data_IF_484922173155
#
_entry.id   IF_484922173155
#
_cell.length_a   1.000
_cell.length_b   1.000
_cell.length_c   1.000
_cell.angle_alpha   90.00
_cell.angle_beta   90.00
_cell.angle_gamma   90.00
#
_symmetry.space_group_name_H-M   'P 1'
#
loop_
_entity.id
_entity.type
_entity.pdbx_description
1 polymer ?
#
# COMPACT_ATOMS: atom_id res chain seq x y z
N UNK A 1 -6.41 -11.35 -28.13
CA UNK A 1 -4.95 -10.87 -28.59
C UNK A 1 -5.10 -9.05 -28.75
N UNK A 2 -4.59 -8.49 -28.13
CA UNK A 2 -5.17 -6.74 -28.81
C UNK A 2 -3.54 -6.24 -29.32
N UNK A 3 -3.49 -5.57 -30.44
CA UNK A 3 -2.36 -4.98 -31.51
C UNK A 3 -2.47 -3.86 -31.53
N UNK A 4 -1.73 -3.37 -32.12
CA UNK A 4 -1.19 -1.96 -32.69
C UNK A 4 -2.56 -1.19 -32.84
N UNK A 5 -2.98 -0.10 -31.91
CA UNK A 5 -4.12 1.08 -32.14
C UNK A 5 -5.57 0.34 -31.98
N UNK A 6 -5.24 -0.58 -30.95
CA UNK A 6 -6.45 -1.31 -30.86
C UNK A 6 -6.62 -0.44 -29.33
N UNK A 7 -7.92 -0.11 -28.99
CA UNK A 7 -8.57 0.35 -27.91
C UNK A 7 -9.72 -0.68 -27.63
N UNK A 8 -9.28 -1.87 -26.79
CA UNK A 8 -10.73 -2.37 -25.90
C UNK A 8 -11.29 -2.09 -24.70
N UNK A 9 -12.60 -1.96 -24.31
CA UNK A 9 -13.06 -1.81 -23.36
C UNK A 9 -14.20 -3.23 -22.76
N UNK A 10 -13.64 -3.99 -21.58
CA UNK A 10 -14.30 -4.81 -21.22
C UNK A 10 -15.17 -4.64 -20.40
N UNK A 11 -16.55 -4.45 -20.19
CA UNK A 11 -17.57 -4.03 -19.23
C UNK A 11 -18.36 -4.94 -18.65
N UNK A 12 -18.52 -5.56 -17.77
CA UNK A 12 -19.17 -6.66 -17.55
C UNK A 12 -19.23 -7.72 -18.34
N UNK A 13 -18.24 -8.36 -18.85
CA UNK A 13 -17.62 -9.52 -19.72
C UNK A 13 -17.07 -10.12 -19.11
N UNK A 14 -17.16 -11.32 -19.05
CA UNK A 14 -16.75 -12.89 -18.22
C UNK A 14 -15.58 -13.01 -19.35
N UNK A 15 -14.41 -13.07 -18.97
CA UNK A 15 -13.45 -13.87 -20.24
C UNK A 15 -12.81 -14.92 -19.18
N UNK A 16 -13.43 -16.33 -19.80
CA UNK A 16 -13.00 -17.49 -18.60
C UNK A 16 -12.61 -18.40 -19.27
N UNK A 17 -11.92 -19.71 -18.43
CA UNK A 17 -11.88 -20.72 -18.99
C UNK A 17 -10.99 -20.78 -20.90
N UNK A 18 -10.22 -19.94 -20.71
CA UNK A 18 -9.75 -20.28 -22.36
C UNK A 18 -8.10 -20.92 -21.65
N UNK A 19 -7.34 -21.12 -23.11
CA UNK A 19 -6.25 -21.97 -22.18
C UNK A 19 -5.28 -21.02 -23.79
N UNK A 20 -3.82 -20.79 -23.64
CA UNK A 20 -3.60 -20.06 -24.69
C UNK A 20 -1.69 -20.36 -24.67
N UNK A 21 -0.91 -20.18 -25.32
CA UNK A 21 0.67 -19.80 -24.85
C UNK A 21 1.14 -18.96 -23.74
N UNK A 22 0.14 -17.59 -24.17
CA UNK A 22 0.35 -16.15 -23.74
C UNK A 22 -1.05 -15.34 -23.38
N UNK A 23 -0.98 -15.30 -22.34
CA UNK A 23 -2.43 -14.05 -22.00
C UNK A 23 -3.39 -14.37 -22.55
N UNK A 24 -3.85 -15.87 -21.53
CA UNK A 24 -5.21 -16.84 -21.77
C UNK A 24 -6.39 -16.08 -22.08
N UNK A 25 -6.56 -15.21 -21.03
CA UNK A 25 -7.42 -14.44 -21.18
C UNK A 25 -7.05 -13.43 -22.22
N UNK A 26 -6.12 -12.18 -21.79
CA UNK A 26 -5.52 -11.15 -22.74
C UNK A 26 -4.65 -11.10 -22.62
N UNK A 27 -4.25 -11.00 -23.86
CA UNK A 27 -2.50 -10.81 -24.29
C UNK A 27 -2.35 -9.43 -25.47
N UNK A 28 -1.55 -8.37 -24.54
CA UNK A 28 -1.65 -7.05 -25.46
C UNK A 28 -0.01 -6.83 -26.19
N UNK A 29 0.12 -6.26 -27.14
CA UNK A 29 1.68 -7.36 -27.99
C UNK A 29 2.09 -6.09 -28.37
N UNK A 30 1.43 -4.58 -28.50
CA UNK A 30 2.16 -3.61 -29.45
C UNK A 30 2.09 -2.25 -28.39
N UNK A 31 2.97 -0.83 -28.05
CA UNK A 31 3.15 0.21 -27.15
C UNK A 31 1.86 0.92 -27.39
N UNK A 32 1.21 0.51 -28.18
CA UNK A 32 -0.34 1.47 -28.78
C UNK A 32 -1.26 0.74 -28.56
N UNK A 33 -1.53 -0.37 -27.66
CA UNK A 33 -2.78 -1.18 -27.62
C UNK A 33 -3.01 -1.23 -26.38
N UNK A 34 -4.39 -0.33 -26.19
CA UNK A 34 -4.89 0.08 -24.91
C UNK A 34 -5.76 -0.66 -24.53
N UNK A 35 -6.49 -1.40 -23.13
CA UNK A 35 -7.32 -2.34 -22.33
C UNK A 35 -7.66 -2.10 -21.79
N UNK A 36 -8.96 -1.53 -21.50
CA UNK A 36 -9.53 -0.88 -19.84
C UNK A 36 -10.39 -2.22 -19.42
N UNK A 37 -10.31 -2.63 -18.32
CA UNK A 37 -11.02 -3.70 -17.47
C UNK A 37 -12.47 -2.73 -16.74
N UNK A 38 -13.41 -2.35 -16.65
CA UNK A 38 -14.49 -1.72 -15.42
C UNK A 38 -15.24 -2.61 -14.31
N UNK A 39 -14.89 -4.12 -15.04
CA UNK A 39 -15.97 -5.03 -14.73
C UNK A 39 -16.08 -6.16 -15.37
N UNK A 40 -16.53 -7.28 -14.40
CA UNK A 40 -16.95 -8.53 -15.21
C UNK A 40 -15.39 -9.62 -14.55
N UNK A 41 -15.43 -10.62 -14.78
CA UNK A 41 -14.29 -11.60 -14.58
C UNK A 41 -13.47 -12.21 -15.67
N UNK A 42 -12.13 -11.70 -15.50
CA UNK A 42 -11.30 -12.46 -16.13
C UNK A 42 -10.65 -13.48 -14.94
N UNK A 43 -11.10 -15.24 -15.61
CA UNK A 43 -10.39 -15.70 -14.51
C UNK A 43 -10.65 -17.63 -14.99
N UNK A 44 -10.19 -17.97 -14.48
CA UNK A 44 -10.21 -19.60 -15.13
C UNK A 44 -9.35 -19.55 -16.23
N UNK A 45 -8.56 -18.55 -16.70
CA UNK A 45 -7.79 -19.10 -18.03
C UNK A 45 -6.26 -19.53 -17.56
N UNK A 46 -6.04 -20.24 -18.64
CA UNK A 46 -4.58 -21.10 -18.48
C UNK A 46 -3.69 -20.70 -19.51
N UNK A 47 -2.30 -20.22 -19.26
CA UNK A 47 -1.60 -19.97 -20.00
C UNK A 47 0.13 -20.95 -19.52
N UNK A 48 0.00 -21.86 -21.07
CA UNK A 48 1.08 -22.69 -20.80
C UNK A 48 2.03 -22.80 -21.53
N UNK A 49 2.90 -21.83 -21.69
CA UNK A 49 3.90 -21.60 -23.11
C UNK A 49 5.15 -22.62 -23.42
N UNK A 50 4.99 -23.52 -22.44
CA UNK A 50 6.14 -24.57 -22.43
C UNK A 50 5.21 -26.03 -23.35
N UNK A 51 4.03 -25.94 -23.38
CA UNK A 51 3.21 -27.03 -23.85
C UNK A 51 3.38 -26.40 -25.51
N UNK A 52 2.66 -25.21 -25.51
CA UNK A 52 2.91 -24.84 -26.65
C UNK A 52 4.21 -24.67 -27.36
N UNK A 53 5.43 -24.54 -27.25
CA UNK A 53 6.39 -24.07 -27.82
C UNK A 53 7.63 -24.78 -27.85
N UNK A 54 7.38 -25.74 -27.04
CA UNK A 54 8.43 -26.47 -27.25
C UNK A 54 10.16 -27.42 -27.02
N UNK A 55 10.20 -25.96 -26.80
CA UNK A 55 11.75 -25.53 -27.28
C UNK A 55 12.34 -24.34 -26.11
N UNK A 56 12.00 -24.80 -24.52
CA UNK A 56 12.62 -23.88 -23.31
C UNK A 56 12.94 -22.66 -23.32
N UNK A 57 12.33 -22.04 -24.36
CA UNK A 57 12.96 -20.36 -24.23
C UNK A 57 11.87 -19.65 -23.40
N UNK A 58 12.24 -19.38 -22.28
CA UNK A 58 11.04 -19.18 -21.20
C UNK A 58 11.20 -18.11 -20.38
N UNK A 59 10.08 -17.32 -20.90
CA UNK A 59 10.12 -15.94 -20.77
C UNK A 59 8.70 -15.46 -20.81
N UNK A 60 7.87 -15.72 -21.14
CA UNK A 60 6.07 -15.54 -21.42
C UNK A 60 5.34 -16.14 -20.46
N UNK A 61 4.67 -15.14 -19.53
CA UNK A 61 3.79 -15.74 -18.68
C UNK A 61 2.34 -14.98 -18.80
N UNK A 62 1.07 -14.95 -17.96
CA UNK A 62 0.28 -14.39 -18.10
C UNK A 62 -0.89 -14.89 -17.87
N UNK A 63 -1.13 -15.81 -17.05
CA UNK A 63 -2.84 -16.75 -17.55
C UNK A 63 -3.79 -16.06 -17.63
N UNK A 64 -4.32 -15.07 -16.53
CA UNK A 64 -5.49 -13.68 -17.23
C UNK A 64 -4.97 -13.03 -17.93
N UNK A 65 -3.89 -12.27 -17.99
CA UNK A 65 -3.47 -11.04 -18.62
C UNK A 65 -1.89 -11.32 -19.06
N UNK A 66 -1.21 -11.14 -20.39
CA UNK A 66 -0.10 -11.18 -20.69
C UNK A 66 -0.18 -9.51 -20.87
N UNK A 67 0.49 -8.22 -20.78
CA UNK A 67 0.96 -7.46 -21.14
C UNK A 67 2.47 -7.37 -21.63
N UNK A 68 2.44 -7.42 -22.85
CA UNK A 68 4.30 -7.88 -23.64
C UNK A 68 4.25 -6.09 -23.54
N UNK A 69 3.77 -5.37 -24.69
CA UNK A 69 3.85 -4.22 -24.75
C UNK A 69 2.09 -3.13 -25.04
N UNK A 70 2.28 -2.03 -24.42
CA UNK A 70 1.26 -0.98 -24.22
C UNK A 70 0.51 -1.02 -22.70
N UNK A 71 -0.88 -1.06 -22.46
CA UNK A 71 -1.10 -0.53 -21.54
C UNK A 71 -2.78 -1.25 -21.55
N UNK A 72 -3.10 -1.69 -20.16
CA UNK A 72 -3.52 -2.31 -19.29
C UNK A 72 -4.64 -1.27 -18.12
N UNK A 73 -5.72 -0.74 -18.12
CA UNK A 73 -6.19 -0.38 -17.10
C UNK A 73 -7.06 -0.97 -16.60
N UNK A 74 -7.18 -1.75 -14.87
CA UNK A 74 -8.73 -2.66 -14.64
C UNK A 74 -9.01 -1.26 -13.38
N UNK A 75 -10.45 -0.76 -13.69
CA UNK A 75 -10.88 0.15 -12.22
C UNK A 75 -11.88 -0.76 -11.68
N UNK A 76 -12.04 -1.71 -11.74
CA UNK A 76 -13.14 -2.97 -10.83
C UNK A 76 -13.18 -4.16 -12.00
N UNK A 77 -14.30 -5.08 -11.50
CA UNK A 77 -13.68 -6.47 -11.08
C UNK A 77 -13.19 -7.56 -10.90
N UNK A 78 -13.24 -8.61 -11.42
CA UNK A 78 -12.24 -9.75 -10.55
C UNK A 78 -11.33 -9.99 -12.06
N UNK A 79 -9.92 -10.31 -11.73
CA UNK A 79 -8.87 -11.44 -11.98
C UNK A 79 -8.82 -12.93 -11.64
N UNK A 80 -9.30 -13.42 -11.28
CA UNK A 80 -8.98 -14.79 -10.32
C UNK A 80 -8.91 -15.59 -10.94
N UNK A 81 -8.76 -16.89 -10.13
CA UNK A 81 -8.02 -18.37 -11.03
C UNK A 81 -7.59 -18.37 -11.48
N UNK A 82 -6.69 -17.33 -12.02
CA UNK A 82 -6.15 -17.79 -13.53
C UNK A 82 -4.90 -18.36 -13.04
N UNK A 83 -4.49 -19.41 -14.44
CA UNK A 83 -3.08 -20.33 -14.04
C UNK A 83 -2.05 -19.89 -15.07
N UNK A 84 -0.69 -19.87 -14.44
CA UNK A 84 0.58 -20.17 -15.79
C UNK A 84 1.58 -21.03 -15.56
N UNK A 85 2.12 -21.40 -16.26
CA UNK A 85 2.63 -22.65 -15.95
C UNK A 85 4.13 -22.18 -15.72
N UNK A 86 4.20 -20.58 -15.87
CA UNK A 86 5.62 -19.34 -15.68
C UNK A 86 5.57 -18.83 -14.54
N UNK A 87 5.46 -17.07 -15.08
CA UNK A 87 5.56 -16.30 -14.10
C UNK A 87 3.63 -15.57 -14.49
N UNK A 88 3.51 -15.03 -13.64
CA UNK A 88 2.79 -13.75 -14.05
C UNK A 88 0.89 -14.79 -13.95
N UNK A 89 0.34 -15.29 -12.86
CA UNK A 89 -0.71 -16.09 -12.68
C UNK A 89 -1.71 -14.99 -12.84
N UNK A 90 -2.15 -13.89 -12.59
CA UNK A 90 -3.09 -13.07 -13.02
C UNK A 90 -2.44 -12.23 -13.91
N UNK A 91 -1.41 -11.53 -13.80
CA UNK A 91 -1.18 -10.81 -15.02
C UNK A 91 0.34 -10.67 -15.15
N UNK A 92 0.89 -10.74 -16.39
CA UNK A 92 2.59 -10.81 -16.28
C UNK A 92 2.63 -9.48 -17.07
N UNK A 93 3.85 -9.03 -16.85
CA UNK A 93 4.04 -7.20 -17.83
C UNK A 93 5.64 -7.80 -18.01
N UNK A 94 5.81 -7.63 -19.36
CA UNK A 94 6.98 -7.45 -19.98
C UNK A 94 7.49 -6.09 -19.73
N UNK A 95 7.23 -5.32 -20.41
CA UNK A 95 7.55 -3.80 -21.00
C UNK A 95 6.23 -3.22 -20.86
N UNK A 96 4.94 -3.05 -20.53
CA UNK A 96 3.81 -2.48 -20.53
C UNK A 96 3.83 -1.75 -19.72
N UNK A 97 2.72 -0.90 -19.37
CA UNK A 97 2.09 -0.54 -18.29
C UNK A 97 0.94 -0.79 -17.62
N UNK A 98 0.79 -0.94 -16.53
CA UNK A 98 -0.48 -1.72 -15.77
C UNK A 98 -0.81 -0.95 -14.77
N UNK A 99 -2.42 -0.19 -15.02
CA UNK A 99 -3.16 0.39 -13.97
C UNK A 99 -4.26 -0.21 -13.09
N UNK A 100 -3.69 -0.45 -12.14
CA UNK A 100 -5.09 -1.32 -11.17
C UNK A 100 -5.76 -0.50 -10.27
N UNK A 101 -7.02 -0.50 -9.95
CA UNK A 101 -7.39 0.20 -9.05
C UNK A 101 -9.32 -0.47 -8.41
N UNK A 102 -9.60 -0.41 -7.78
CA UNK A 102 -10.57 -1.21 -6.95
C UNK A 102 -10.81 -2.54 -8.09
N UNK A 103 -9.39 -3.07 -7.87
CA UNK A 103 -9.84 -4.64 -8.63
C UNK A 103 -9.59 -5.41 -7.50
N UNK A 104 -10.28 -6.83 -7.81
CA UNK A 104 -9.79 -8.28 -6.86
C UNK A 104 -9.21 -8.96 -8.02
N UNK A 105 -7.54 -9.22 -7.18
CA UNK A 105 -7.06 -10.23 -7.97
C UNK A 105 -6.64 -11.64 -6.85
N UNK A 106 -7.93 -12.67 -7.28
CA UNK A 106 -7.25 -13.00 -6.20
C UNK A 106 -7.27 -14.81 -6.68
N UNK A 107 -6.51 -15.94 -6.11
CA UNK A 107 -6.52 -17.72 -6.17
C UNK A 107 -5.83 -17.58 -7.66
N UNK A 108 -4.78 -16.62 -8.16
CA UNK A 108 -4.42 -16.62 -8.98
C UNK A 108 -2.80 -17.42 -8.76
N UNK A 109 -2.12 -18.80 -9.53
CA UNK A 109 -1.11 -18.90 -9.40
C UNK A 109 -0.06 -18.87 -10.56
N UNK A 110 0.93 -18.92 -10.56
CA UNK A 110 2.33 -18.91 -11.13
C UNK A 110 2.76 -20.22 -10.87
N UNK A 111 3.32 -21.06 -11.72
CA UNK A 111 4.42 -22.33 -11.19
C UNK A 111 5.87 -21.76 -10.75
N UNK A 112 6.05 -20.44 -11.04
CA UNK A 112 7.25 -19.54 -10.51
C UNK A 112 7.14 -18.17 -9.93
N UNK A 113 6.91 -17.58 -10.62
CA UNK A 113 6.82 -16.07 -9.47
C UNK A 113 5.42 -15.37 -10.14
N UNK A 114 5.35 -14.69 -8.41
CA UNK A 114 3.82 -13.83 -9.24
C UNK A 114 2.82 -14.63 -9.47
N UNK A 115 1.75 -15.12 -8.37
CA UNK A 115 0.61 -15.43 -8.41
C UNK A 115 -0.66 -14.65 -8.95
N UNK A 116 -0.77 -13.42 -8.23
CA UNK A 116 -1.75 -11.73 -8.90
C UNK A 116 -0.71 -11.60 -9.85
N UNK A 117 0.55 -10.77 -10.15
CA UNK A 117 1.25 -9.86 -10.84
C UNK A 117 3.16 -10.54 -10.81
N UNK A 118 3.26 -10.05 -12.24
CA UNK A 118 4.74 -10.27 -11.98
C UNK A 118 5.25 -9.09 -13.16
N UNK A 119 6.41 -8.43 -12.74
CA UNK A 119 6.97 -7.64 -14.02
C UNK A 119 8.23 -8.13 -14.28
N UNK A 120 9.48 -8.18 -15.26
CA UNK A 120 10.17 -8.30 -16.04
C UNK A 120 11.33 -7.63 -15.68
N UNK A 121 10.69 -7.03 -17.34
CA UNK A 121 11.88 -5.97 -18.10
C UNK A 121 11.49 -4.50 -17.10
N UNK A 122 12.88 -3.52 -17.41
CA UNK A 122 13.09 -2.07 -16.43
C UNK A 122 11.82 -1.40 -16.81
N UNK A 123 11.50 -1.21 -18.33
CA UNK A 123 10.50 -0.54 -18.56
C UNK A 123 9.43 -0.68 -18.50
N UNK A 124 8.78 -1.93 -17.12
CA UNK A 124 7.61 -2.35 -16.99
C UNK A 124 7.41 -1.19 -16.03
N UNK A 125 6.27 -0.37 -15.96
CA UNK A 125 6.11 0.76 -14.84
C UNK A 125 4.25 0.12 -14.46
N UNK A 126 3.64 -0.06 -13.10
CA UNK A 126 2.99 -1.18 -12.70
C UNK A 126 2.29 -0.83 -11.46
N UNK A 127 0.82 -0.23 -11.20
CA UNK A 127 0.61 0.52 -9.68
C UNK A 127 -1.25 -0.39 -9.80
N UNK A 128 -0.93 -0.05 -8.18
CA UNK A 128 -1.95 -0.99 -7.72
C UNK A 128 -2.44 0.06 -6.67
N UNK A 129 -3.99 0.12 -6.38
CA UNK A 129 -4.27 1.33 -5.41
C UNK A 129 -5.84 0.96 -5.30
N UNK A 130 -5.64 0.61 -3.79
CA UNK A 130 -7.43 0.35 -3.16
C UNK A 130 -8.00 -0.66 -4.10
N UNK A 131 -6.87 -2.07 -4.16
CA UNK A 131 -7.00 -2.80 -4.61
C UNK A 131 -7.07 -4.57 -3.42
N UNK A 132 -7.57 -5.39 -3.99
CA UNK A 132 -7.89 -6.84 -2.89
C UNK A 132 -6.67 -7.51 -3.45
N UNK A 133 -5.50 -8.27 -3.17
CA UNK A 133 -4.94 -9.42 -3.54
C UNK A 133 -4.61 -10.29 -2.24
N UNK A 134 -5.68 -11.67 -2.52
CA UNK A 134 -5.77 -12.63 -1.70
C UNK A 134 -5.35 -13.98 -2.24
N UNK A 135 -4.90 -14.82 -1.64
CA UNK A 135 -4.84 -16.31 -1.78
C UNK A 135 -3.84 -16.82 -3.40
N UNK A 136 -3.59 -15.54 -3.34
CA UNK A 136 -2.57 -15.96 -4.81
C UNK A 136 -1.39 -16.44 -4.45
N UNK A 137 -0.46 -17.30 -5.59
CA UNK A 137 0.62 -18.35 -5.75
C UNK A 137 1.83 -17.83 -6.46
N UNK A 138 3.01 -18.76 -6.83
CA UNK A 138 3.31 -18.78 -4.68
C UNK A 138 3.80 -17.56 -3.68
N UNK A 139 3.47 -16.15 -4.98
CA UNK A 139 3.73 -15.20 -4.31
C UNK A 139 2.69 -13.89 -4.56
N UNK A 140 2.35 -12.59 -3.80
CA UNK A 140 1.46 -12.09 -4.45
C UNK A 140 2.09 -11.39 -5.27
N UNK A 141 3.16 -10.47 -5.23
CA UNK A 141 3.40 -9.87 -6.35
C UNK A 141 4.72 -10.25 -6.76
N UNK A 142 5.48 -10.16 -7.55
CA UNK A 142 6.97 -10.18 -7.91
C UNK A 142 7.56 -9.74 -9.16
N UNK A 143 8.35 -8.73 -8.72
CA UNK A 143 9.68 -7.89 -9.73
C UNK A 143 10.87 -8.73 -10.50
N UNK A 144 11.15 -8.52 -11.74
CA UNK A 144 12.38 -8.94 -11.90
C UNK A 144 13.19 -7.58 -12.53
N UNK A 145 12.37 -7.21 -13.10
CA UNK A 145 13.20 -5.84 -13.39
C UNK A 145 11.95 -4.74 -13.69
N UNK A 146 11.53 -3.61 -13.13
CA UNK A 146 10.96 -2.65 -13.22
C UNK A 146 10.16 -1.72 -11.92
N UNK A 147 9.60 -1.31 -12.17
CA UNK A 147 8.78 -0.66 -10.80
C UNK A 147 7.21 -0.76 -10.96
N UNK A 148 6.96 -0.72 -9.44
CA UNK A 148 5.76 -1.24 -8.94
C UNK A 148 5.63 -0.46 -7.83
N UNK A 149 4.05 -0.05 -7.69
CA UNK A 149 3.56 0.73 -6.52
C UNK A 149 2.19 -0.05 -6.46
N UNK A 150 2.23 -0.15 -4.88
CA UNK A 150 1.13 -0.68 -4.49
C UNK A 150 0.68 0.18 -3.16
N UNK A 151 -0.68 0.86 -3.32
CA UNK A 151 -0.79 1.55 -2.45
C UNK A 151 -2.45 1.25 -1.85
N UNK A 152 -2.79 1.75 -0.74
CA UNK A 152 -4.11 1.71 -0.03
C UNK A 152 -5.16 -0.06 -0.61
N UNK A 153 -3.82 -1.26 -0.52
CA UNK A 153 -4.35 -1.81 -1.26
C UNK A 153 -4.65 -3.23 0.16
N UNK A 154 -5.60 -3.94 0.26
CA UNK A 154 -5.25 -5.45 0.88
C UNK A 154 -4.40 -6.55 0.43
N UNK A 155 -3.49 -7.00 0.73
CA UNK A 155 -2.84 -7.82 0.98
C UNK A 155 -3.00 -9.35 1.53
N UNK A 156 -3.48 -10.33 1.23
CA UNK A 156 -4.08 -11.12 2.21
C UNK A 156 -3.88 -12.70 1.59
N UNK A 157 -3.59 -13.55 3.12
CA UNK A 157 -3.47 -14.56 2.69
C UNK A 157 -2.45 -15.76 1.38
N UNK A 158 -1.31 -15.25 1.69
CA UNK A 158 -0.22 -15.37 0.57
C UNK A 158 1.07 -16.17 1.47
N UNK A 159 1.81 -16.65 0.84
CA UNK A 159 3.02 -17.21 1.57
C UNK A 159 4.20 -16.65 1.43
N UNK A 160 4.47 -15.69 0.12
CA UNK A 160 5.40 -14.34 0.18
C UNK A 160 4.48 -13.62 0.18
N UNK A 161 4.54 -12.27 0.45
CA UNK A 161 3.68 -11.00 -0.33
C UNK A 161 4.70 -10.44 -1.21
N UNK A 162 5.91 -9.67 -0.59
CA UNK A 162 6.43 -9.25 -2.43
C UNK A 162 7.82 -10.18 -2.32
N UNK A 163 7.72 -10.47 -3.64
CA UNK A 163 9.28 -10.79 -4.16
C UNK A 163 9.80 -9.64 -5.30
N UNK A 164 10.83 -9.33 -4.78
CA UNK A 164 12.02 -8.40 -5.50
C UNK A 164 13.12 -9.00 -6.39
N UNK A 165 13.36 -9.77 -7.09
CA UNK A 165 14.47 -10.24 -7.36
C UNK A 165 15.54 -9.19 -8.42
N UNK A 166 14.58 -8.17 -8.71
CA UNK A 166 15.42 -7.11 -9.36
C UNK A 166 14.26 -5.91 -9.32
N UNK A 167 14.53 -4.49 -9.33
CA UNK A 167 13.98 -3.37 -9.92
C UNK A 167 13.17 -2.80 -8.65
N UNK A 168 12.14 -1.95 -8.54
CA UNK A 168 12.33 -1.80 -7.67
C UNK A 168 10.54 -1.24 -7.55
N UNK A 169 10.19 -1.60 -5.37
CA UNK A 169 8.85 -1.85 -5.39
C UNK A 169 8.68 -0.52 -4.31
N UNK A 170 8.01 0.49 -4.51
CA UNK A 170 7.25 0.73 -3.40
C UNK A 170 5.99 0.66 -2.79
N UNK A 171 5.68 0.79 -1.68
CA UNK A 171 4.34 0.37 -0.95
C UNK A 171 4.15 0.93 0.11
N UNK A 172 2.84 1.50 0.46
CA UNK A 172 2.58 2.45 1.66
C UNK A 172 1.21 2.48 1.80
N UNK A 173 0.30 2.66 3.02
CA UNK A 173 -0.92 2.65 3.18
C UNK A 173 -1.50 1.21 2.67
N UNK A 174 -0.82 -0.22 2.94
CA UNK A 174 -1.63 -1.22 2.69
C UNK A 174 -1.90 -2.42 3.86
N UNK A 175 -3.26 -2.54 3.93
CA UNK A 175 -3.11 -3.78 5.02
C UNK A 175 -2.86 -4.98 4.73
N UNK A 176 -1.76 -5.62 5.55
CA UNK A 176 -1.03 -6.75 4.85
C UNK A 176 -1.00 -7.63 6.14
N UNK A 177 -1.71 -8.87 5.69
CA UNK A 177 -2.25 -9.96 6.99
C UNK A 177 -2.35 -11.58 6.11
N UNK A 178 -2.24 -12.41 7.28
CA UNK A 178 -2.14 -14.17 7.39
C UNK A 178 -0.74 -14.18 5.71
N UNK A 179 -0.07 -14.14 6.09
CA UNK A 179 1.49 -14.36 5.56
C UNK A 179 2.30 -15.31 6.16
N UNK A 180 3.13 -16.11 5.46
CA UNK A 180 4.70 -16.34 5.71
C UNK A 180 5.65 -15.47 6.16
N UNK A 181 5.93 -14.77 4.80
CA UNK A 181 7.08 -13.95 4.31
C UNK A 181 6.49 -12.68 3.95
N UNK A 182 6.86 -11.27 4.00
CA UNK A 182 6.36 -10.24 3.88
C UNK A 182 7.46 -9.86 2.76
N UNK A 183 8.36 -9.56 2.99
CA UNK A 183 9.44 -9.34 1.49
C UNK A 183 10.69 -10.28 1.33
N UNK A 184 10.77 -10.43 0.09
CA UNK A 184 12.17 -11.02 0.12
C UNK A 184 13.07 -10.54 -1.66
N UNK A 185 13.87 -11.02 -1.74
CA UNK A 185 14.50 -10.74 -2.68
C UNK A 185 16.01 -9.82 -2.87
N UNK A 186 16.23 -9.86 -3.85
CA UNK A 186 17.48 -8.72 -3.76
C UNK A 186 17.39 -6.94 -4.53
N UNK A 187 16.48 -6.91 -4.69
CA UNK A 187 15.82 -5.55 -5.23
C UNK A 187 15.77 -4.62 -4.37
N UNK A 188 15.46 -3.15 -4.89
CA UNK A 188 14.80 -2.22 -4.08
C UNK A 188 13.43 -2.37 -3.27
N UNK A 189 13.53 -2.20 -2.30
CA UNK A 189 12.24 -1.94 -1.85
C UNK A 189 11.52 -0.58 -0.88
N UNK A 190 10.67 -0.18 -0.78
CA UNK A 190 10.44 0.84 0.10
C UNK A 190 8.87 0.36 0.83
N UNK A 191 9.05 -0.01 1.94
CA UNK A 191 7.60 -0.70 2.19
C UNK A 191 7.51 0.00 3.55
N UNK A 192 8.07 0.75 3.54
CA UNK A 192 7.27 2.15 4.45
C UNK A 192 5.71 2.39 4.73
N UNK A 193 5.46 2.32 5.80
CA UNK A 193 3.89 3.17 6.13
C UNK A 193 2.62 2.20 5.40
N UNK A 194 3.62 0.53 5.70
CA UNK A 194 2.01 -0.49 5.82
C UNK A 194 1.88 -1.07 7.26
N UNK A 195 0.49 -1.44 6.77
CA UNK A 195 0.18 -2.27 8.14
C UNK A 195 0.40 -3.64 7.99
N UNK A 196 1.33 -4.56 8.56
CA UNK A 196 1.81 -5.46 8.25
C UNK A 196 0.93 -6.93 9.42
N UNK A 197 -0.36 -6.08 10.08
CA UNK A 197 -0.89 -6.89 11.21
C UNK A 197 -0.37 -6.97 11.99
N UNK A 198 -1.05 -7.29 13.06
CA UNK A 198 -0.73 -7.18 14.64
C UNK A 198 0.51 -8.01 15.29
N UNK A 199 0.56 -9.81 14.67
CA UNK A 199 1.61 -10.73 14.89
C UNK A 199 2.89 -10.88 13.98
N UNK A 200 3.07 -9.39 13.27
CA UNK A 200 4.32 -9.29 12.20
C UNK A 200 5.97 -9.41 13.01
N UNK A 201 6.65 -9.92 12.77
CA UNK A 201 7.67 -10.34 13.03
C UNK A 201 9.18 -9.38 12.03
N UNK A 202 10.09 -8.74 12.89
CA UNK A 202 11.04 -8.52 11.85
C UNK A 202 11.74 -9.66 10.83
N UNK A 203 11.51 -10.79 11.32
CA UNK A 203 12.15 -12.01 10.73
C UNK A 203 11.04 -12.14 10.02
N UNK A 204 9.36 -12.34 10.05
CA UNK A 204 8.49 -12.72 9.15
C UNK A 204 8.50 -11.54 7.68
N UNK A 205 8.61 -10.29 8.50
CA UNK A 205 8.52 -9.01 7.08
C UNK A 205 9.61 -8.91 6.34
N UNK A 206 11.17 -9.51 6.64
CA UNK A 206 12.35 -9.77 6.16
C UNK A 206 12.80 -8.83 5.35
N UNK A 207 12.03 -7.39 5.65
CA UNK A 207 12.90 -6.08 5.05
C UNK A 207 13.03 -5.02 6.42
N UNK A 208 14.30 -4.66 6.51
CA UNK A 208 14.49 -3.63 7.85
C UNK A 208 13.69 -2.15 7.30
N UNK A 209 13.38 -2.03 6.51
CA UNK A 209 13.18 -1.06 5.77
C UNK A 209 11.48 -1.14 5.61
N UNK A 210 10.51 -2.06 5.79
CA UNK A 210 9.75 -1.92 5.82
C UNK A 210 9.18 -2.46 7.42
N UNK A 211 9.54 -3.04 7.95
CA UNK A 211 9.09 -3.35 9.21
C UNK A 211 9.57 -2.15 10.05
N UNK A 212 10.62 -1.14 9.96
CA UNK A 212 11.05 -0.74 10.63
C UNK A 212 9.88 0.80 10.73
N UNK A 213 9.54 1.31 10.16
CA UNK A 213 8.51 1.76 9.32
C UNK A 213 7.23 1.85 9.08
N UNK A 214 7.11 0.43 9.75
CA UNK A 214 5.28 -0.04 9.78
C UNK A 214 4.58 1.03 10.46
N UNK A 215 3.27 1.06 9.94
CA UNK A 215 1.90 1.73 10.61
C UNK A 215 1.69 1.21 11.80
N UNK A 216 1.99 0.06 12.39
CA UNK A 216 1.42 -0.33 13.70
C UNK A 216 0.61 -0.93 13.55
N UNK A 217 -1.11 0.29 13.56
CA UNK A 217 -2.31 -0.20 13.29
C UNK A 217 -2.81 -0.13 11.91
N UNK A 218 -3.99 -1.27 11.72
CA UNK A 218 -4.44 -1.10 10.39
C UNK A 218 -5.11 0.41 10.11
N UNK A 219 -5.06 -0.14 8.62
CA UNK A 219 -4.96 1.54 7.50
C UNK A 219 -6.75 1.31 7.83
N UNK A 220 -7.68 2.52 7.89
CA UNK A 220 -8.75 2.26 7.86
C UNK A 220 -9.43 3.14 6.98
N UNK A 221 -8.74 4.24 6.45
CA UNK A 221 -8.79 5.06 5.60
C UNK A 221 -7.22 5.83 5.05
N UNK A 222 -7.53 6.15 4.07
CA UNK A 222 -5.73 6.95 3.60
C UNK A 222 -6.36 7.59 1.86
N UNK A 223 -5.20 8.84 1.59
CA UNK A 223 -5.26 9.52 0.50
C UNK A 223 -4.22 9.66 0.20
N UNK A 224 -3.96 11.04 -1.08
CA UNK A 224 -3.01 11.78 -1.07
C UNK A 224 -3.66 13.16 -1.01
N UNK A 225 -2.80 14.08 -0.10
CA UNK A 225 -3.27 15.22 0.27
C UNK A 225 -4.63 15.25 1.19
N UNK A 226 -5.48 14.64 0.97
CA UNK A 226 -7.22 14.78 1.68
C UNK A 226 -7.49 13.58 2.43
N UNK A 227 -7.63 13.42 3.57
CA UNK A 227 -9.01 12.80 4.04
C UNK A 227 -10.38 13.39 3.71
N UNK A 228 -11.60 12.76 4.13
CA UNK A 228 -12.95 12.62 3.83
C UNK A 228 -13.45 13.29 5.42
N UNK A 229 -12.86 12.76 6.58
CA UNK A 229 -12.69 13.82 7.85
C UNK A 229 -12.23 14.79 8.28
N UNK A 230 -11.05 15.67 7.14
CA UNK A 230 -10.86 16.72 6.82
C UNK A 230 -9.43 16.93 7.52
N UNK A 231 -8.97 15.53 7.50
CA UNK A 231 -7.14 15.51 7.91
C UNK A 231 -6.80 15.79 6.33
N UNK A 232 -5.61 16.29 6.25
CA UNK A 232 -4.88 16.78 5.24
C UNK A 232 -3.10 17.10 5.27
N UNK A 233 -2.91 17.22 3.76
CA UNK A 233 -1.55 17.48 4.11
C UNK A 233 -1.21 17.85 2.22
N UNK A 234 0.00 19.65 2.73
CA UNK A 234 0.40 20.58 1.76
C UNK A 234 1.07 21.31 2.06
N UNK A 235 1.71 22.27 0.52
CA UNK A 235 2.67 22.99 0.50
C UNK A 235 3.63 22.72 0.02
N UNK A 236 4.29 21.21 0.45
CA UNK A 236 5.37 21.25 -0.11
C UNK A 236 5.18 20.74 -1.97
N UNK A 237 6.78 19.79 -2.08
CA UNK A 237 6.75 19.50 -3.56
C UNK A 237 6.78 18.37 -3.93
N UNK A 238 5.78 17.36 -4.43
CA UNK A 238 5.73 16.18 -4.74
C UNK A 238 4.46 15.70 -4.14
N UNK A 239 4.00 14.41 -3.77
CA UNK A 239 2.37 13.86 -2.98
C UNK A 239 2.86 13.96 -1.61
N UNK A 240 1.82 14.30 -0.73
CA UNK A 240 1.70 14.36 0.40
C UNK A 240 0.05 13.18 0.58
N UNK A 241 0.96 12.18 1.79
CA UNK A 241 -0.18 11.30 2.11
C UNK A 241 -0.68 11.17 3.37
N UNK A 242 -1.47 10.74 3.95
CA UNK A 242 -2.05 11.01 5.24
C UNK A 242 -3.07 9.75 5.06
N UNK A 243 -3.11 8.71 6.55
CA UNK A 243 -3.58 7.34 6.53
C UNK A 243 -4.51 7.97 8.22
N UNK A 244 -5.23 7.07 8.19
CA UNK A 244 -5.99 7.01 9.06
C UNK A 244 -5.69 5.71 9.65
N UNK A 245 -5.89 5.48 11.24
CA UNK A 245 -6.30 4.26 11.98
C UNK A 245 -7.21 4.27 12.67
N UNK A 246 -8.22 5.27 12.57
CA UNK A 246 -9.06 5.27 13.13
C UNK A 246 -8.75 5.58 14.74
N UNK A 247 -9.62 4.50 15.86
CA UNK A 247 -9.52 5.14 16.84
C UNK A 247 -8.45 3.90 17.48
N UNK A 248 -8.36 2.88 16.74
CA UNK A 248 -7.05 2.13 17.14
C UNK A 248 -5.41 2.63 17.31
N UNK A 249 -5.01 2.24 18.64
CA UNK A 249 -3.87 2.85 19.18
C UNK A 249 -2.74 2.21 18.26
N UNK A 250 -2.00 2.94 17.38
CA UNK A 250 -0.80 2.55 16.68
C UNK A 250 0.14 1.68 17.44
N UNK A 251 1.57 1.34 16.23
CA UNK A 251 1.94 0.11 17.19
C UNK A 251 2.06 -0.87 17.81
N UNK A 252 0.76 -1.49 17.89
CA UNK A 252 0.36 -2.73 18.41
C UNK A 252 -0.07 -2.79 20.35
N UNK A 253 -0.63 -1.59 20.65
CA UNK A 253 -0.14 -0.88 22.02
C UNK A 253 -1.62 -1.98 22.87
N UNK A 254 -1.43 -2.58 23.60
CA UNK A 254 -2.81 -3.07 24.53
C UNK A 254 -2.43 -2.58 25.84
N UNK A 255 -2.73 -0.73 25.58
CA UNK A 255 -3.17 -0.23 27.12
C UNK A 255 -4.52 0.26 26.66
N UNK A 256 -5.60 0.76 27.52
CA UNK A 256 -6.56 1.32 27.37
C UNK A 256 -5.79 2.37 27.36
N UNK A 257 -6.96 3.53 26.57
CA UNK A 257 -6.74 4.72 26.02
C UNK A 257 -7.09 5.61 27.14
N UNK A 258 -5.80 6.60 27.32
CA UNK A 258 -6.04 7.24 28.81
C UNK A 258 -7.02 8.57 27.64
N UNK A 259 -8.40 8.29 28.66
CA UNK A 259 -9.78 8.86 28.20
C UNK A 259 -9.89 9.17 27.07
N UNK A 260 -10.22 9.42 26.13
CA UNK A 260 -10.70 9.93 24.87
C UNK A 260 -10.28 10.62 23.74
N UNK A 261 -9.37 10.22 22.88
CA UNK A 261 -9.15 10.85 21.97
C UNK A 261 -9.98 11.75 21.75
N UNK A 262 -9.60 12.98 20.71
CA UNK A 262 -10.65 14.16 20.19
C UNK A 262 -10.10 14.32 18.53
N UNK A 263 -9.48 13.29 18.04
CA UNK A 263 -9.58 12.86 16.51
C UNK A 263 -9.18 11.59 16.68
N UNK A 264 -9.46 11.02 15.16
CA UNK A 264 -8.40 9.64 15.00
C UNK A 264 -6.92 9.74 15.15
N UNK A 265 -6.16 8.23 15.51
CA UNK A 265 -4.87 8.35 14.73
C UNK A 265 -4.69 8.40 13.84
N UNK A 266 -3.23 9.42 13.15
CA UNK A 266 -2.93 9.29 11.76
C UNK A 266 -1.64 9.00 11.47
N UNK A 267 -1.21 9.19 10.25
CA UNK A 267 0.42 8.79 9.90
C UNK A 267 -0.05 9.77 8.89
N UNK A 268 0.82 11.05 9.03
CA UNK A 268 1.55 11.72 7.67
C UNK A 268 2.91 11.46 6.58
N UNK A 269 3.04 11.11 5.53
CA UNK A 269 4.07 11.31 5.37
C UNK A 269 4.19 11.84 3.55
N UNK A 270 5.60 11.60 2.83
CA UNK A 270 5.68 12.02 1.31
C UNK A 270 6.08 10.90 0.81
N UNK A 271 5.59 10.91 -0.51
CA UNK A 271 5.97 9.92 -1.54
C UNK A 271 7.13 10.10 -1.82
N UNK A 272 7.95 9.20 -2.11
CA UNK A 272 9.50 8.96 -2.59
C UNK A 272 9.90 10.13 -3.54
N UNK A 273 11.04 10.82 -3.72
CA UNK A 273 11.40 12.22 -4.09
C UNK A 273 10.29 13.44 -3.52
N UNK A 274 9.74 13.87 -2.89
CA UNK A 274 9.06 14.40 -2.30
C UNK A 274 9.59 15.56 -1.58
N UNK A 275 10.03 16.97 -1.32
CA UNK A 275 10.24 17.74 0.04
C UNK A 275 9.84 19.27 -0.26
N UNK A 276 10.62 20.10 0.80
CA UNK A 276 9.96 21.37 1.08
C UNK A 276 9.62 20.91 2.44
N UNK A 277 8.62 22.11 3.01
CA UNK A 277 7.75 22.08 4.20
C UNK A 277 5.97 21.93 3.80
N UNK A 278 5.77 21.65 4.91
CA UNK A 278 4.44 21.03 4.79
C UNK A 278 3.62 21.05 5.78
N UNK A 279 2.24 21.61 5.59
CA UNK A 279 1.16 22.18 6.29
C UNK A 279 0.25 20.81 6.62
N UNK A 280 0.26 19.85 7.76
CA UNK A 280 -0.71 18.89 8.28
C UNK A 280 -2.07 19.86 9.05
N UNK A 281 -2.60 18.85 8.93
CA UNK A 281 -4.26 19.39 9.00
C UNK A 281 -4.97 18.10 10.15
N UNK A 282 -5.03 18.28 11.35
CA UNK A 282 -5.96 17.16 12.06
C UNK A 282 -7.58 17.32 12.14
N UNK A 283 -8.61 16.48 11.82
CA UNK A 283 -9.47 17.67 12.51
C UNK A 283 -9.71 17.06 13.96
N UNK A 284 -10.55 17.82 15.15
CA UNK A 284 -10.82 17.77 15.92
C UNK A 284 -12.28 17.61 16.35
N UNK A 285 -12.84 16.70 16.65
CA UNK A 285 -14.13 16.67 17.27
C UNK A 285 -14.97 17.78 17.64
N UNK A 286 -15.90 17.83 17.39
CA UNK A 286 -16.80 19.28 17.84
C UNK A 286 -17.77 19.06 19.31
N UNK A 287 -17.31 18.20 19.72
CA UNK A 287 -17.92 17.64 20.93
C UNK A 287 -17.09 19.03 22.19
N UNK A 288 -17.88 19.94 23.05
CA UNK A 288 -17.44 20.45 23.91
C UNK A 288 -16.28 20.23 24.63
N UNK A 289 -16.11 18.82 24.89
CA UNK A 289 -15.18 17.87 25.91
C UNK A 289 -13.76 17.81 25.11
N UNK A 290 -14.29 18.45 23.66
CA UNK A 290 -12.66 18.59 23.52
C UNK A 290 -12.06 20.18 23.14
N UNK A 291 -12.95 21.01 23.63
CA UNK A 291 -12.89 22.46 23.51
C UNK A 291 -11.20 22.89 24.03
N UNK A 292 -11.05 22.26 24.80
CA UNK A 292 -9.57 22.66 26.01
C UNK A 292 -8.48 22.17 25.01
N UNK A 293 -8.66 20.85 24.67
CA UNK A 293 -7.66 20.84 23.47
C UNK A 293 -7.32 21.19 21.79
N UNK A 294 -8.42 22.02 21.67
CA UNK A 294 -8.78 22.66 20.15
C UNK A 294 -7.88 23.73 20.56
N UNK A 295 -8.20 24.67 21.57
CA UNK A 295 -8.33 25.45 21.74
C UNK A 295 -6.49 26.13 22.32
N UNK A 296 -5.96 24.97 23.00
CA UNK A 296 -4.78 25.12 23.34
C UNK A 296 -3.62 24.25 22.72
N UNK A 297 -4.51 24.58 21.31
CA UNK A 297 -3.07 23.28 20.10
C UNK A 297 -2.74 22.06 20.98
N UNK A 298 -3.37 20.97 20.97
CA UNK A 298 -3.15 20.00 22.00
C UNK A 298 -2.91 18.92 20.53
N UNK A 299 -1.54 18.81 20.34
CA UNK A 299 -1.07 18.17 19.15
C UNK A 299 0.00 17.23 19.62
N UNK A 300 -0.06 15.87 19.26
CA UNK A 300 1.33 15.11 19.37
C UNK A 300 1.62 13.98 18.47
N UNK A 301 2.71 13.93 18.69
CA UNK A 301 3.43 12.94 17.61
C UNK A 301 4.23 12.00 18.58
N UNK A 302 4.10 10.80 18.02
CA UNK A 302 5.25 9.51 18.84
C UNK A 302 6.91 10.10 18.19
N UNK A 303 7.49 9.64 19.13
CA UNK A 303 8.72 9.85 19.07
C UNK A 303 9.67 9.17 18.34
N UNK A 304 10.55 9.97 17.66
CA UNK A 304 11.49 9.39 16.60
C UNK A 304 12.81 9.36 16.99
N UNK A 305 13.67 8.13 16.45
CA UNK A 305 14.86 8.11 16.71
C UNK A 305 15.32 9.44 15.69
N UNK A 306 16.78 9.73 15.75
CA UNK A 306 17.59 10.53 14.77
C UNK A 306 17.32 10.38 13.52
N UNK A 307 16.99 9.03 13.12
CA UNK A 307 16.99 8.50 11.34
C UNK A 307 15.44 8.89 11.56
N UNK A 308 14.22 9.38 11.98
CA UNK A 308 13.02 9.52 11.86
C UNK A 308 12.33 8.31 11.31
N UNK A 309 13.04 7.16 12.03
CA UNK A 309 12.36 5.89 12.56
C UNK A 309 11.19 5.69 13.52
N UNK A 310 10.29 5.47 14.03
CA UNK A 310 9.64 5.28 15.05
C UNK A 310 10.50 4.85 16.51
N UNK A 311 10.74 5.62 17.59
CA UNK A 311 11.32 5.59 18.59
C UNK A 311 11.18 4.05 19.24
N UNK A 312 11.74 3.18 19.46
CA UNK A 312 11.40 1.64 19.95
C UNK A 312 11.78 1.25 21.25
N UNK A 313 12.97 2.26 21.75
CA UNK A 313 13.21 2.57 23.31
C UNK A 313 12.51 3.16 23.97
N UNK A 314 11.16 3.99 23.81
CA UNK A 314 10.88 4.68 24.42
C UNK A 314 9.75 3.76 25.64
N UNK A 315 10.09 4.56 26.88
CA UNK A 315 9.76 3.59 27.90
C UNK A 315 8.54 4.70 28.55
N UNK A 316 7.24 3.80 29.31
CA UNK A 316 6.03 4.90 29.91
C UNK A 316 6.12 5.29 31.26
N UNK A 317 6.08 7.10 30.71
CA UNK A 317 5.89 8.54 32.00
C UNK A 317 5.48 9.15 31.01
N UNK A 318 5.99 9.58 30.42
CA UNK A 318 5.90 10.67 29.34
C UNK A 318 6.64 11.10 27.50
N UNK A 319 6.87 9.77 27.52
CA UNK A 319 8.40 10.08 26.40
C UNK A 319 7.88 9.83 24.84
N UNK A 320 6.95 8.54 25.22
CA UNK A 320 6.56 7.89 23.46
C UNK A 320 5.70 9.52 22.60
N UNK A 321 4.38 10.16 23.34
CA UNK A 321 3.90 11.01 22.61
C UNK A 321 4.47 12.51 23.32
N UNK A 322 5.02 13.08 22.18
CA UNK A 322 5.52 14.95 22.43
C UNK A 322 4.22 15.70 21.45
N UNK A 323 4.64 16.44 22.41
CA UNK A 323 3.68 17.85 22.21
C UNK A 323 4.43 18.49 21.09
N UNK A 324 3.58 18.88 20.00
CA UNK A 324 4.06 19.79 18.95
C UNK A 324 4.23 21.23 19.56
N UNK A 325 5.59 22.14 19.58
CA UNK A 325 5.75 23.50 19.83
C UNK A 325 4.88 24.11 19.19
N UNK A 326 4.51 24.21 17.99
CA UNK A 326 3.61 25.69 17.25
C UNK A 326 2.48 24.70 16.39
N UNK A 327 1.27 25.03 17.13
CA UNK A 327 0.52 24.52 16.50
C UNK A 327 -1.10 25.82 16.43
N UNK A 328 -1.82 25.89 15.48
CA UNK A 328 -2.69 26.64 14.76
C UNK A 328 -3.60 26.05 15.38
N UNK A 329 -4.93 26.80 16.09
CA UNK A 329 -6.25 25.80 15.71
C UNK A 329 -7.00 27.07 14.92
N UNK A 330 -7.42 26.16 13.83
CA UNK A 330 -7.90 26.77 12.98
C UNK A 330 -10.13 26.61 12.86
N UNK A 331 -10.69 27.53 13.43
CA UNK A 331 -12.17 26.95 13.27
C UNK A 331 -12.71 26.68 12.07
N UNK A 332 -13.82 25.76 11.79
CA UNK A 332 -14.37 25.22 10.93
C UNK A 332 -15.30 24.01 11.42
N UNK A 333 -16.08 23.37 9.93
CA UNK A 333 -16.47 22.59 9.82
C UNK A 333 -16.12 21.68 8.81
N UNK A 334 -14.90 20.43 9.28
CA UNK A 334 -14.51 20.26 10.82
C UNK A 334 -13.42 21.85 11.00
N UNK A 335 -12.85 21.36 12.61
CA UNK A 335 -12.68 22.25 12.51
C UNK A 335 -11.07 21.78 12.84
N UNK A 336 -9.68 22.20 12.90
CA UNK A 336 -8.20 21.58 12.46
C UNK A 336 -7.35 22.33 13.72
N UNK A 337 -6.66 21.27 14.04
CA UNK A 337 -4.90 21.60 14.63
C UNK A 337 -4.12 21.53 13.25
N UNK A 338 -2.94 22.77 12.98
CA UNK A 338 -2.58 22.58 12.20
C UNK A 338 -1.11 23.04 12.53
N UNK A 339 -0.25 22.43 11.66
CA UNK A 339 1.61 21.99 12.33
C UNK A 339 2.35 22.36 10.65
N UNK A 340 3.49 22.48 10.87
CA UNK A 340 4.08 22.88 9.37
C UNK A 340 5.71 21.92 10.14
N UNK A 341 5.61 21.41 8.92
CA UNK A 341 6.39 20.26 9.38
C UNK A 341 7.81 20.21 8.03
N UNK A 342 8.94 19.76 8.11
CA UNK A 342 9.47 19.68 6.86
C UNK A 342 9.95 17.82 6.43
N UNK A 343 9.79 17.43 5.18
CA UNK A 343 9.48 16.44 4.84
C UNK A 343 10.41 15.50 5.60
N UNK A 344 11.95 15.48 6.10
CA UNK A 344 12.48 15.16 7.06
C UNK A 344 11.52 14.78 8.23
N UNK A 345 10.43 15.87 9.08
CA UNK A 345 9.72 15.08 10.33
C UNK A 345 8.46 14.41 9.58
N UNK A 346 7.72 14.20 8.51
CA UNK A 346 7.03 13.38 8.12
C UNK A 346 7.81 11.78 7.84
N UNK A 347 8.47 11.26 8.34
CA UNK A 347 9.48 10.46 8.31
C UNK A 347 8.91 9.04 8.64
N UNK A 348 7.30 9.05 9.17
CA UNK A 348 6.62 8.15 9.83
C UNK A 348 6.46 8.53 11.11
N UNK A 349 5.72 8.69 11.56
CA UNK A 349 4.89 8.59 13.01
C UNK A 349 3.70 8.91 12.95
N UNK A 350 2.91 7.86 13.63
CA UNK A 350 1.23 8.78 13.95
C UNK A 350 1.30 9.70 14.76
N UNK A 351 0.37 11.08 14.46
CA UNK A 351 -0.40 11.83 14.97
C UNK A 351 -1.59 11.81 15.59
N UNK A 352 -2.09 12.85 16.62
CA UNK A 352 -3.04 12.51 17.31
C UNK A 352 -3.01 13.78 18.22
N UNK A 353 -4.24 14.25 18.16
CA UNK A 353 -4.80 15.48 19.33
C UNK A 353 -4.74 15.16 20.36
N UNK A 354 -4.71 15.41 21.49
CA UNK A 354 -4.93 15.11 22.88
C UNK A 354 -6.50 14.57 23.47
N UNK A 355 -6.29 13.78 24.52
CA UNK A 355 -7.60 13.61 25.10
C UNK A 355 -8.61 14.76 25.57
N UNK A 356 -9.62 14.35 25.80
CA UNK A 356 -10.79 15.47 26.41
C UNK A 356 -10.20 16.50 27.58
N UNK A 357 -8.88 16.28 28.47
CA UNK A 357 -8.67 17.02 28.93
C UNK A 357 -7.45 17.79 28.44
N UNK A 358 -6.90 17.62 27.79
CA UNK A 358 -5.52 18.01 26.49
C UNK A 358 -4.32 17.30 27.10
N UNK A 359 -4.66 16.30 27.40
CA UNK A 359 -3.48 15.24 27.92
C UNK A 359 -3.52 14.28 26.41
N UNK A 360 -1.60 13.28 26.49
CA UNK A 360 -1.30 12.91 25.93
C UNK A 360 -2.87 11.47 25.96
N UNK A 361 -3.63 11.31 24.71
CA UNK A 361 -4.30 10.56 24.50
C UNK A 361 -4.10 8.86 24.72
N UNK A 362 -3.25 8.35 25.84
CA UNK A 362 -2.33 7.15 25.69
C UNK A 362 -1.32 6.43 26.59
N UNK A 363 -1.61 5.59 26.99
CA UNK A 363 -0.40 4.80 28.15
C UNK A 363 0.40 3.79 27.69
N UNK A 364 1.51 4.77 26.68
CA UNK A 364 2.35 3.61 25.64
C UNK A 364 3.00 2.95 26.42
N UNK A 365 3.41 1.38 26.11
CA UNK A 365 4.82 0.53 26.43
C UNK A 365 4.87 -0.08 25.30
N UNK A 366 6.19 -0.03 24.80
CA UNK A 366 6.25 -0.75 23.44
C UNK A 366 6.91 -2.07 24.28
N UNK A 367 5.73 -3.10 23.38
CA UNK A 367 6.37 -4.53 23.40
C UNK A 367 7.47 -4.63 22.41
N UNK A 368 8.13 -5.14 23.33
CA UNK A 368 10.10 -5.00 22.94
C UNK A 368 9.66 -5.74 21.19
N UNK A 369 9.89 -4.74 20.03
CA UNK A 369 9.84 -5.20 19.14
C UNK A 369 11.17 -5.87 18.78
N UNK A 370 11.54 -7.06 19.43
CA UNK A 370 12.62 -7.97 18.94
C UNK A 370 13.00 -8.49 17.26
#
# INVERSE_FOLDING_TARGET
LVNANAHVTINGTNIVSNTAAYGAGIYIVRSTAFVTHTAGLIGYNTADPVGFNGNGVNDFGGGGIYNFQGTFVSTGGDISYNHSTWNGGGIEVASGVVTVTNTTLAGNIADNSGGAFHSRNSAAVSEFTNSTLSANAPTAVSTQNGTLTIEGSTLDNHTTVIQVDGGTVTAYANNITNYTTGVTGAGTVNGRHNWWGSGATAGAVGSTDAFDYRLGAAVVDWGEGTLADGAAISGGTGTGIVVSHGTAVPFGMPTSSVGTACSNYYDFFTAPGASGSWTISIPVSSDAACDSTFNNGRLFHFALTAGSAPDTACTPASACWQLYGTVTPTAGTPRTLNVTLTTAELGGTPIVTGNTSGNDPTAVSLQSLT
#
